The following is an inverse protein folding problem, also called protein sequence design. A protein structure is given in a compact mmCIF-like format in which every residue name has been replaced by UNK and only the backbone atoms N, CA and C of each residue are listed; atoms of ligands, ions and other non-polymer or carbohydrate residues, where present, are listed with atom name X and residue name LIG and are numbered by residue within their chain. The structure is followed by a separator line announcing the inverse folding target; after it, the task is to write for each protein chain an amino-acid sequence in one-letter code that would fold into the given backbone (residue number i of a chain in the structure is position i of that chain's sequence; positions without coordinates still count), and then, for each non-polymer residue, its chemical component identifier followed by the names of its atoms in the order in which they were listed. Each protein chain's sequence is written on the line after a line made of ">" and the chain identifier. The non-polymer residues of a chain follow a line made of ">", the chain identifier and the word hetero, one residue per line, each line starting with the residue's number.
data_IF_001059152874
#
_entry.id   IF_001059152874
#
_cell.length_a   1.000
_cell.length_b   1.000
_cell.length_c   1.000
_cell.angle_alpha   90.00
_cell.angle_beta   90.00
_cell.angle_gamma   90.00
#
_symmetry.space_group_name_H-M   'P 1'
#
loop_
_entity.id
_entity.type
_entity.pdbx_description
1 polymer ?
#
# COMPACT_ATOMS: atom_id res chain seq x y z
N UNK A 1 -12.32 1.91 16.11
CA UNK A 1 -11.64 3.18 15.39
C UNK A 1 -12.48 4.28 14.38
N UNK A 2 -13.86 3.31 13.77
CA UNK A 2 -14.53 4.35 12.72
C UNK A 2 -15.06 5.33 13.29
N UNK A 3 -15.65 5.25 14.84
CA UNK A 3 -16.58 6.51 15.75
C UNK A 3 -15.55 7.46 15.93
N UNK A 4 -14.05 7.60 16.16
CA UNK A 4 -12.93 8.45 17.01
C UNK A 4 -12.24 8.85 15.45
N UNK A 5 -12.25 8.62 14.06
CA UNK A 5 -11.86 9.38 13.38
C UNK A 5 -13.27 10.19 12.54
N UNK A 6 -14.13 10.31 12.69
CA UNK A 6 -15.23 10.56 12.15
C UNK A 6 -14.51 12.32 12.93
N UNK A 7 -14.40 12.16 14.36
CA UNK A 7 -14.28 12.99 15.01
C UNK A 7 -13.53 13.89 14.70
N UNK A 8 -12.41 13.57 14.15
CA UNK A 8 -10.84 14.48 13.60
C UNK A 8 -11.23 15.21 12.45
N UNK A 9 -10.52 15.99 11.83
CA UNK A 9 -10.02 16.84 10.79
C UNK A 9 -9.02 15.51 10.25
N UNK A 10 -10.08 15.72 8.49
CA UNK A 10 -9.08 14.87 7.37
C UNK A 10 -7.57 14.93 7.51
N UNK A 11 -7.03 15.90 7.19
CA UNK A 11 -5.97 15.97 7.00
C UNK A 11 -4.94 15.60 8.55
N UNK A 12 -5.53 15.78 9.41
CA UNK A 12 -4.63 14.82 10.75
C UNK A 12 -4.87 13.87 10.82
N UNK A 13 -6.13 12.92 10.20
CA UNK A 13 -6.27 11.72 9.97
C UNK A 13 -5.00 11.19 8.64
N UNK A 14 -5.03 11.82 8.01
CA UNK A 14 -4.14 11.27 6.79
C UNK A 14 -2.53 11.25 7.68
N UNK A 15 -2.00 12.38 8.38
CA UNK A 15 -0.89 12.40 8.76
C UNK A 15 -0.93 11.10 10.06
N UNK A 16 -1.92 10.77 10.51
CA UNK A 16 -1.76 9.80 11.74
C UNK A 16 -1.55 8.68 10.92
N UNK A 17 -2.29 8.46 9.80
CA UNK A 17 -2.36 6.79 8.66
C UNK A 17 -0.82 6.86 8.13
N UNK A 18 -0.18 7.68 8.31
CA UNK A 18 1.24 7.61 7.00
C UNK A 18 2.49 7.80 8.29
N UNK A 19 1.92 7.88 9.44
CA UNK A 19 3.08 8.51 10.85
C UNK A 19 3.68 6.63 10.93
N UNK A 20 4.82 6.60 10.82
CA UNK A 20 5.52 5.85 11.03
C UNK A 20 6.08 5.64 12.37
N UNK A 21 6.80 4.68 12.90
CA UNK A 21 7.82 4.70 14.47
C UNK A 21 8.93 4.03 14.45
N UNK A 22 9.90 4.06 15.05
CA UNK A 22 11.12 4.07 14.99
C UNK A 22 11.35 2.55 15.97
N UNK A 23 10.19 2.26 16.39
CA UNK A 23 9.56 1.29 17.92
C UNK A 23 9.25 -0.09 16.52
N UNK A 24 8.58 0.53 15.26
CA UNK A 24 8.01 -0.56 14.45
C UNK A 24 8.65 -0.63 13.23
N UNK A 25 10.16 -0.82 13.44
CA UNK A 25 10.66 -0.72 12.01
C UNK A 25 10.12 0.16 10.80
N UNK A 26 10.37 1.34 11.28
CA UNK A 26 9.54 2.79 9.88
C UNK A 26 7.87 2.24 9.67
N UNK A 27 7.41 0.76 10.14
CA UNK A 27 5.96 0.86 9.91
C UNK A 27 5.01 1.29 10.30
N UNK A 28 4.21 1.99 9.04
CA UNK A 28 2.96 3.12 9.36
C UNK A 28 2.08 1.88 9.54
N UNK A 29 0.85 2.50 10.03
CA UNK A 29 -0.73 1.79 10.29
C UNK A 29 -1.02 0.53 9.16
N UNK A 30 -0.96 1.24 7.81
CA UNK A 30 -1.29 -0.53 7.23
C UNK A 30 -0.27 -1.11 7.13
N UNK A 31 1.34 -0.83 7.25
CA UNK A 31 1.82 -2.09 7.39
C UNK A 31 1.74 -2.91 8.53
N UNK A 32 1.23 -2.68 9.65
CA UNK A 32 1.16 -3.22 10.96
C UNK A 32 -0.11 -4.11 10.42
N UNK A 33 -0.85 -3.55 9.75
CA UNK A 33 -2.36 -4.20 9.41
C UNK A 33 -2.34 -5.14 8.38
N UNK A 34 -1.39 -5.27 7.09
CA UNK A 34 -1.13 -5.80 6.42
C UNK A 34 -0.55 -7.34 6.97
N UNK A 35 0.29 -7.13 7.93
CA UNK A 35 1.28 -8.22 8.83
C UNK A 35 0.48 -8.62 9.27
N UNK A 36 -0.38 -8.15 10.27
CA UNK A 36 -1.43 -8.70 11.20
C UNK A 36 -2.54 -9.59 10.57
N UNK A 37 -2.68 -9.57 8.97
CA UNK A 37 -4.10 -10.14 8.68
C UNK A 37 -5.12 -9.47 8.81
N UNK A 38 -4.91 -8.11 9.23
CA UNK A 38 -6.50 -7.57 9.73
C UNK A 38 -6.97 -6.95 8.67
N UNK A 39 -7.77 -7.50 8.01
CA UNK A 39 -8.56 -6.98 6.70
C UNK A 39 -9.67 -5.98 6.87
N UNK A 40 -10.16 -6.10 8.50
CA UNK A 40 -11.07 -4.87 8.89
C UNK A 40 -10.06 -3.46 8.71
N UNK A 41 -9.06 -3.67 9.29
CA UNK A 41 -8.18 -2.23 9.53
C UNK A 41 -7.61 -2.06 8.15
N UNK A 42 -6.96 -2.81 6.80
CA UNK A 42 -6.74 -2.78 5.88
C UNK A 42 -8.15 -1.90 4.95
N UNK A 43 -9.12 -2.48 4.97
CA UNK A 43 -10.14 -1.74 4.52
C UNK A 43 -10.74 -0.29 5.27
N UNK A 44 -11.13 -0.03 6.61
CA UNK A 44 -11.05 1.19 6.94
C UNK A 44 -9.99 2.03 6.49
N UNK A 45 -9.18 1.89 6.63
CA UNK A 45 -7.57 2.82 5.53
C UNK A 45 -8.23 2.75 4.73
N UNK A 46 -7.77 1.59 3.67
CA UNK A 46 -8.03 2.14 1.96
C UNK A 46 -9.54 2.86 1.65
N UNK A 47 -10.47 2.53 2.44
CA UNK A 47 -11.31 2.68 2.20
C UNK A 47 -11.70 4.61 2.51
N UNK A 48 -10.87 5.40 3.34
CA UNK A 48 -10.68 6.42 4.03
C UNK A 48 -9.97 7.06 2.76
N UNK A 49 -9.46 6.55 2.21
CA UNK A 49 -8.79 7.17 1.28
C UNK A 49 -9.29 7.85 -0.40
N UNK A 50 -10.05 5.95 -0.47
CA UNK A 50 -11.13 6.09 -1.56
C UNK A 50 -11.85 7.48 -1.58
N UNK A 51 -12.65 7.90 -0.59
CA UNK A 51 -13.81 8.63 -0.45
C UNK A 51 -13.51 10.03 -0.49
N UNK A 52 -11.44 10.26 -0.19
CA UNK A 52 -10.94 11.69 -0.62
C UNK A 52 -10.95 11.69 -2.12
N UNK A 53 -10.65 10.68 -2.83
CA UNK A 53 -10.10 10.64 -4.30
C UNK A 53 -11.85 11.12 -4.81
N UNK A 54 -13.21 10.47 -4.60
CA UNK A 54 -14.58 11.20 -5.24
C UNK A 54 -14.74 12.25 -4.83
N UNK A 55 -13.93 12.95 -4.17
CA UNK A 55 -14.77 14.31 -3.49
C UNK A 55 -14.24 15.74 -3.82
N UNK A 56 -13.32 15.66 -5.20
CA UNK A 56 -12.69 16.82 -5.86
C UNK A 56 -12.60 16.90 -7.13
N UNK A 57 -13.83 17.83 -7.08
CA UNK A 57 -13.18 18.94 -8.11
C UNK A 57 -12.62 20.31 -7.10
N UNK A 58 -12.20 20.94 -7.25
CA UNK A 58 -11.58 21.92 -7.23
C UNK A 58 -11.43 22.23 -4.94
N UNK A 59 -9.88 22.01 -5.00
CA UNK A 59 -9.21 22.67 -4.39
C UNK A 59 -8.06 22.04 -4.23
N UNK A 60 -6.83 22.62 -5.34
CA UNK A 60 -5.40 22.93 -5.15
C UNK A 60 -4.59 24.22 -4.56
N UNK A 61 -4.25 24.06 -3.78
CA UNK A 61 -3.48 24.94 -2.65
C UNK A 61 -3.37 24.31 -1.24
N UNK A 62 -1.90 24.66 -1.26
CA UNK A 62 -1.32 23.91 0.02
C UNK A 62 -0.51 22.72 0.00
N UNK A 63 0.47 22.76 -0.49
CA UNK A 63 1.55 21.27 0.32
C UNK A 63 1.45 20.76 1.21
N UNK A 64 0.73 20.00 1.33
CA UNK A 64 0.60 18.62 2.10
C UNK A 64 0.84 17.73 0.89
N UNK A 65 2.32 16.90 0.91
CA UNK A 65 1.99 15.96 -0.48
C UNK A 65 1.30 14.59 -0.15
N UNK A 66 0.26 14.58 -0.56
CA UNK A 66 -0.65 13.56 -0.43
C UNK A 66 0.00 11.92 -0.20
N UNK A 67 0.98 11.88 1.47
CA UNK A 67 1.99 11.05 1.66
C UNK A 67 0.72 9.39 1.55
N UNK A 68 1.15 8.58 0.32
CA UNK A 68 0.09 7.53 0.47
C UNK A 68 0.50 6.42 1.01
N UNK A 69 0.04 6.22 2.26
CA UNK A 69 0.06 4.95 3.58
C UNK A 69 0.84 3.52 2.63
N UNK A 70 0.60 3.31 1.24
CA UNK A 70 0.61 2.18 0.58
C UNK A 70 1.67 1.83 0.17
N UNK A 71 2.20 3.35 -0.19
CA UNK A 71 3.63 3.92 -1.19
C UNK A 71 4.56 3.91 0.23
N UNK A 72 4.56 3.89 1.53
CA UNK A 72 5.02 3.67 2.29
C UNK A 72 6.44 2.77 2.66
N UNK A 73 7.50 3.01 3.09
CA UNK A 73 8.68 2.29 2.91
C UNK A 73 8.73 1.96 4.68
N UNK A 74 8.92 0.34 5.03
CA UNK A 74 9.97 0.44 6.12
C UNK A 74 11.29 0.14 5.86
N UNK A 75 12.05 -0.17 7.38
CA UNK A 75 13.23 -0.09 7.32
C UNK A 75 14.05 -0.91 6.25
N UNK A 76 13.46 -2.34 5.63
CA UNK A 76 13.81 -3.07 4.91
C UNK A 76 13.22 -2.37 3.35
N UNK A 77 12.44 -1.66 3.27
CA UNK A 77 12.34 -0.82 1.77
C UNK A 77 11.08 -1.67 1.58
N UNK A 78 10.41 -2.01 2.55
CA UNK A 78 8.96 -3.20 2.23
C UNK A 78 8.06 -2.06 2.11
N UNK A 79 7.21 -2.02 1.30
CA UNK A 79 5.89 -1.38 0.94
C UNK A 79 4.38 -2.76 2.24
N UNK A 80 3.41 -1.73 2.45
CA UNK A 80 2.44 -2.73 2.99
C UNK A 80 2.12 -4.00 2.11
N UNK A 81 2.03 -3.77 0.31
CA UNK A 81 2.10 -5.05 -0.25
C UNK A 81 3.33 -6.36 0.52
N UNK A 82 4.33 -5.81 0.61
CA UNK A 82 5.67 -6.90 0.35
C UNK A 82 4.88 -7.69 1.94
N UNK A 83 4.33 -7.05 2.94
CA UNK A 83 4.05 -7.83 4.23
C UNK A 83 2.54 -8.41 3.82
N UNK A 84 1.79 -8.14 3.26
CA UNK A 84 0.78 -9.45 2.96
C UNK A 84 1.10 -10.28 1.51
N UNK A 85 2.15 -9.76 0.81
CA UNK A 85 2.79 -11.10 -0.19
C UNK A 85 3.18 -12.09 1.02
N UNK A 86 3.87 -11.98 1.75
CA UNK A 86 4.76 -12.45 2.62
C UNK A 86 3.91 -13.34 3.53
N UNK A 87 2.88 -13.20 3.70
CA UNK A 87 2.22 -13.41 4.77
C UNK A 87 0.90 -14.66 3.83
N UNK A 88 1.34 -14.54 2.36
CA UNK A 88 0.11 -15.17 1.63
C UNK A 88 -1.19 -15.22 1.36
N UNK A 89 -1.30 -13.42 2.15
CA UNK A 89 -2.53 -12.79 2.41
C UNK A 89 -3.33 -12.32 0.58
N UNK A 90 -3.37 -13.03 -0.25
CA UNK A 90 -4.14 -12.93 -1.34
C UNK A 90 -5.20 -11.37 -1.26
N UNK A 91 -6.05 -11.71 -0.54
CA UNK A 91 -7.19 -10.69 -0.45
C UNK A 91 -6.26 -9.38 0.13
N UNK A 92 -5.70 -9.19 0.95
CA UNK A 92 -4.85 -7.93 1.61
C UNK A 92 -4.35 -7.39 0.17
N UNK A 93 -3.29 -8.02 -0.50
CA UNK A 93 -2.61 -8.10 -1.21
C UNK A 93 -3.59 -6.90 -2.34
N UNK A 94 -4.43 -7.75 -2.90
CA UNK A 94 -5.30 -7.31 -3.57
C UNK A 94 -5.85 -6.17 -3.60
N UNK A 95 -6.40 -6.20 -2.12
CA UNK A 95 -6.74 -4.81 -1.31
C UNK A 95 -5.58 -3.71 -1.73
N UNK A 96 -4.66 -3.96 -1.37
CA UNK A 96 -3.58 -2.83 -1.15
C UNK A 96 -3.20 -2.35 -2.70
N UNK A 97 -2.80 -3.41 -3.72
CA UNK A 97 -2.59 -3.29 -5.11
C UNK A 97 -3.61 -2.43 -5.87
N UNK A 98 -5.12 -2.54 -5.65
CA UNK A 98 -6.06 -2.11 -6.46
C UNK A 98 -5.62 -0.44 -6.18
N UNK A 99 -5.19 0.35 -4.94
CA UNK A 99 -4.92 1.90 -4.66
C UNK A 99 -4.23 2.43 -6.00
N UNK A 100 -2.99 1.73 -5.72
CA UNK A 100 -2.24 2.36 -7.26
C UNK A 100 -0.98 1.11 -7.43
N UNK A 101 -1.86 0.33 -8.67
CA UNK A 101 -1.11 -0.79 -9.16
C UNK A 101 0.51 -0.24 -9.91
N UNK A 102 0.66 0.99 -10.66
CA UNK A 102 1.90 1.05 -11.52
C UNK A 102 2.91 1.46 -10.40
N UNK A 103 2.31 2.14 -9.56
CA UNK A 103 3.39 2.70 -8.23
C UNK A 103 3.84 1.63 -7.62
N UNK A 104 2.71 0.36 -7.35
CA UNK A 104 3.24 -0.75 -6.43
C UNK A 104 4.10 -1.70 -7.11
N UNK A 105 3.76 -1.95 -8.30
CA UNK A 105 4.47 -3.15 -9.52
C UNK A 105 5.81 -3.00 -9.18
N UNK A 106 6.59 -1.92 -9.38
CA UNK A 106 7.73 -1.63 -9.43
C UNK A 106 8.65 -0.93 -8.14
N UNK A 107 7.99 -1.21 -6.76
CA UNK A 107 8.77 -1.40 -5.67
C UNK A 107 9.72 -2.61 -5.66
N UNK A 108 10.64 -2.36 -5.32
CA UNK A 108 11.13 -3.45 -4.51
C UNK A 108 11.95 -3.57 -3.33
N UNK A 109 11.89 -4.76 -2.55
CA UNK A 109 12.17 -5.08 -1.15
C UNK A 109 13.90 -4.79 -1.18
N UNK A 110 14.48 -4.89 0.06
CA UNK A 110 16.17 -4.69 0.57
C UNK A 110 16.74 -5.73 -0.09
N UNK A 111 16.22 -7.06 -0.91
CA UNK A 111 16.59 -7.79 -1.50
C UNK A 111 15.77 -8.26 -3.10
N UNK A 112 15.84 -6.70 -3.07
CA UNK A 112 15.45 -6.46 -4.89
C UNK A 112 14.38 -7.79 -5.62
N UNK A 113 13.75 -8.10 -4.72
CA UNK A 113 12.68 -8.58 -4.78
C UNK A 113 11.15 -7.94 -4.98
N UNK A 114 10.43 -7.75 -5.87
CA UNK A 114 9.78 -6.98 -7.00
C UNK A 114 8.47 -7.57 -6.23
N UNK A 115 7.15 -7.33 -6.25
CA UNK A 115 6.10 -7.71 -6.20
C UNK A 115 5.41 -9.08 -6.84
N UNK A 116 5.72 -9.06 -7.88
CA UNK A 116 5.40 -9.90 -8.98
C UNK A 116 6.00 -11.06 -9.03
N UNK A 117 7.66 -11.29 -8.58
CA UNK A 117 8.28 -11.99 -7.80
C UNK A 117 8.12 -13.06 -6.50
N UNK A 118 7.55 -12.03 -5.54
CA UNK A 118 6.99 -12.68 -4.20
C UNK A 118 6.06 -13.55 -4.51
N UNK A 119 4.82 -12.28 -5.27
CA UNK A 119 3.49 -13.30 -5.91
C UNK A 119 3.64 -14.70 -6.76
N UNK A 120 4.22 -14.83 -7.08
CA UNK A 120 5.15 -15.93 -7.66
C UNK A 120 5.58 -17.45 -7.04
N UNK A 121 6.38 -16.40 -5.98
CA UNK A 121 7.16 -17.41 -5.01
C UNK A 121 6.11 -18.05 -4.46
N UNK A 122 4.99 -17.07 -3.56
CA UNK A 122 3.80 -17.67 -2.75
C UNK A 122 3.00 -18.15 -3.02
N UNK A 123 2.88 -18.37 -4.63
CA UNK A 123 1.54 -19.14 -5.53
C UNK A 123 0.63 -18.06 -5.33
N UNK A 124 0.36 -17.22 -5.37
CA UNK A 124 -0.52 -16.28 -5.03
C UNK A 124 -0.86 -15.40 -7.04
N UNK A 125 -1.37 -16.59 -7.36
CA UNK A 125 -1.45 -16.29 -8.49
C UNK A 125 -2.29 -15.11 -9.41
N UNK A 126 -3.57 -14.67 -8.31
CA UNK A 126 -4.30 -13.23 -9.17
C UNK A 126 -3.49 -12.04 -8.71
N UNK A 127 -2.62 -12.12 -7.32
CA UNK A 127 -1.78 -10.82 -7.36
C UNK A 127 -0.76 -10.59 -8.73
N UNK A 128 -0.41 -11.49 -8.96
CA UNK A 128 0.35 -11.68 -10.35
C UNK A 128 -0.13 -11.41 -11.59
N UNK A 129 -1.16 -12.27 -11.55
CA UNK A 129 -2.08 -11.87 -12.96
C UNK A 129 -2.49 -10.71 -12.90
N UNK A 130 -3.04 -10.24 -12.04
CA UNK A 130 -3.81 -8.99 -11.80
C UNK A 130 -2.00 -7.87 -12.59
N UNK A 131 -1.26 -7.85 -11.53
CA UNK A 131 0.25 -7.39 -11.64
C UNK A 131 0.58 -6.67 -13.65
N UNK A 132 0.72 -8.25 -13.82
CA UNK A 132 1.20 -8.56 -15.25
C UNK A 132 -0.03 -8.29 -16.44
N UNK A 133 -1.21 -7.89 -16.13
CA UNK A 133 -1.90 -7.18 -16.80
C UNK A 133 -2.12 -6.21 -16.96
N UNK A 134 -2.20 -5.62 -15.42
CA UNK A 134 -2.19 -3.77 -15.70
C UNK A 134 -0.89 -3.09 -15.96
N UNK A 135 0.49 -3.80 -16.26
CA UNK A 135 1.94 -3.70 -16.47
C UNK A 135 1.76 -4.12 -17.83
N UNK A 136 1.74 -4.36 -19.30
CA UNK A 136 1.64 -4.73 -20.47
C UNK A 136 3.48 -4.18 -20.72
N UNK A 137 4.19 -3.81 -19.62
CA UNK A 137 5.39 -2.78 -20.34
C UNK A 137 6.11 -2.91 -19.50
N UNK A 138 6.23 -3.61 -18.30
CA UNK A 138 6.97 -3.76 -17.06
C UNK A 138 8.12 -5.64 -16.87
N UNK A 139 7.59 -6.20 -18.60
CA UNK A 139 8.61 -7.31 -19.08
C UNK A 139 9.62 -6.49 -20.20
N UNK A 140 10.81 -6.19 -19.86
CA UNK A 140 12.16 -6.02 -20.72
C UNK A 140 12.76 -4.63 -19.93
N UNK A 141 12.88 -4.29 -19.10
CA UNK A 141 14.40 -3.19 -18.46
C UNK A 141 15.04 -4.52 -18.12
N UNK A 142 15.55 -5.57 -18.37
CA UNK A 142 16.45 -6.70 -17.94
C UNK A 142 17.69 -5.44 -19.22
N UNK A 143 18.88 -5.62 -18.50
CA UNK A 143 20.33 -5.17 -18.70
C UNK A 143 20.52 -3.86 -19.35
N UNK A 144 21.34 -3.55 -19.11
CA UNK A 144 22.48 -2.23 -19.68
C UNK A 144 23.50 -2.01 -18.73
#
# INVERSE_FOLDING_TARGET
>A
MDEAMKKLPRPVIQSLLCQSSEEFDEQNPLHIAAENENHKMVKIILDFYRSSASSSEAQSTTETTGEKPWLGLDVKKRTPLHLALERCNERIALEILSMDVESLSGMEDWADRGPVFMAMENWLYRVALQILTSAPNCSLRRAG
#
